data_IF_294680885068
#
_entry.id   IF_294680885068
#
_cell.length_a   1.000
_cell.length_b   1.000
_cell.length_c   1.000
_cell.angle_alpha   90.00
_cell.angle_beta   90.00
_cell.angle_gamma   90.00
#
_symmetry.space_group_name_H-M   'P 1'
#
loop_
_entity.id
_entity.type
_entity.pdbx_description
1 polymer ?
#
# COMPACT_ATOMS: atom_id res chain seq x y z
N UNK A 1 -44.40 8.86 -41.80
CA UNK A 1 -43.37 8.59 -40.11
C UNK A 1 -41.97 9.49 -41.05
N UNK A 2 -41.78 10.76 -40.43
CA UNK A 2 -40.33 11.56 -40.96
C UNK A 2 -39.02 11.21 -41.23
N UNK A 3 -37.80 11.35 -41.79
CA UNK A 3 -37.17 11.24 -42.09
C UNK A 3 -36.58 12.01 -40.97
N UNK A 4 -37.07 12.91 -39.84
CA UNK A 4 -36.70 13.78 -38.84
C UNK A 4 -36.45 12.90 -37.72
N UNK A 5 -37.71 12.02 -37.99
CA UNK A 5 -37.36 11.33 -36.40
C UNK A 5 -36.13 10.25 -36.09
N UNK A 6 -36.07 9.87 -37.46
CA UNK A 6 -34.61 8.69 -37.41
C UNK A 6 -33.42 9.65 -37.62
N UNK A 7 -33.26 10.91 -37.88
CA UNK A 7 -32.45 11.70 -37.56
C UNK A 7 -32.12 12.17 -36.17
N UNK A 8 -33.27 12.37 -35.18
CA UNK A 8 -33.15 12.89 -34.22
C UNK A 8 -32.51 11.89 -33.11
N UNK A 9 -32.67 10.52 -33.44
CA UNK A 9 -32.47 8.96 -32.70
C UNK A 9 -30.81 8.83 -32.96
N UNK A 10 -30.42 9.31 -34.41
CA UNK A 10 -28.91 8.70 -34.77
C UNK A 10 -28.14 9.80 -34.24
N UNK A 11 -28.82 11.43 -33.83
CA UNK A 11 -27.90 12.19 -33.22
C UNK A 11 -28.00 11.92 -31.43
N UNK A 12 -29.19 11.39 -31.14
CA UNK A 12 -29.05 11.20 -29.74
C UNK A 12 -28.19 9.79 -29.51
N UNK A 13 -28.37 8.66 -30.18
CA UNK A 13 -27.48 7.61 -30.15
C UNK A 13 -25.92 8.11 -30.16
N UNK A 14 -25.77 8.98 -31.02
CA UNK A 14 -24.14 9.13 -31.31
C UNK A 14 -23.47 9.92 -30.21
N UNK A 15 -24.47 10.64 -29.47
CA UNK A 15 -24.33 11.63 -28.21
C UNK A 15 -23.99 11.01 -26.93
N UNK A 16 -24.90 9.47 -27.07
CA UNK A 16 -24.35 8.67 -26.09
C UNK A 16 -23.40 7.77 -26.17
N UNK A 17 -22.99 7.35 -27.28
CA UNK A 17 -22.04 6.50 -27.42
C UNK A 17 -20.83 7.73 -27.42
N UNK A 18 -20.74 8.99 -27.42
CA UNK A 18 -19.60 9.73 -27.45
C UNK A 18 -19.61 9.92 -25.65
N UNK A 19 -20.37 9.91 -24.93
CA UNK A 19 -20.36 9.81 -23.45
C UNK A 19 -20.32 8.77 -22.93
N UNK A 20 -20.17 7.39 -23.52
CA UNK A 20 -19.78 6.21 -22.85
C UNK A 20 -18.49 6.47 -22.93
N UNK A 21 -17.77 6.52 -24.62
CA UNK A 21 -16.17 6.70 -24.49
C UNK A 21 -15.57 7.42 -23.38
N UNK A 22 -16.33 8.55 -23.33
CA UNK A 22 -15.43 9.47 -22.26
C UNK A 22 -15.07 9.15 -20.90
N UNK A 23 -16.79 8.05 -20.42
CA UNK A 23 -16.51 7.64 -19.16
C UNK A 23 -15.16 6.36 -19.04
N UNK A 24 -15.31 5.75 -20.37
CA UNK A 24 -14.76 4.58 -20.36
C UNK A 24 -12.87 5.07 -20.02
N UNK A 25 -12.83 6.10 -20.86
CA UNK A 25 -11.16 6.64 -21.14
C UNK A 25 -10.96 7.47 -19.61
N UNK A 26 -12.03 8.15 -18.64
CA UNK A 26 -11.43 8.28 -17.49
C UNK A 26 -11.23 7.18 -16.65
N UNK A 27 -12.24 6.28 -16.55
CA UNK A 27 -12.09 5.42 -15.85
C UNK A 27 -10.88 4.63 -15.90
N UNK A 28 -10.15 4.28 -17.01
CA UNK A 28 -9.09 3.78 -17.35
C UNK A 28 -7.73 4.48 -17.06
N UNK A 29 -8.12 5.54 -17.08
CA UNK A 29 -7.21 6.43 -16.54
C UNK A 29 -6.56 6.42 -14.91
N UNK A 30 -8.00 6.42 -14.64
CA UNK A 30 -8.03 6.05 -13.34
C UNK A 30 -6.77 4.79 -12.52
N UNK A 31 -7.40 3.72 -12.96
CA UNK A 31 -7.13 2.46 -12.96
C UNK A 31 -5.28 2.38 -13.31
N UNK A 32 -5.16 2.80 -14.43
CA UNK A 32 -3.89 3.10 -15.12
C UNK A 32 -2.51 3.91 -13.66
N UNK A 33 -3.30 4.91 -13.17
CA UNK A 33 -2.74 5.78 -12.20
C UNK A 33 -2.62 4.77 -10.80
N UNK A 34 -3.62 3.98 -10.62
CA UNK A 34 -3.71 3.17 -9.44
C UNK A 34 -2.93 2.23 -9.73
N UNK A 35 -2.71 1.68 -11.22
CA UNK A 35 -1.44 0.42 -10.87
C UNK A 35 0.13 0.88 -11.14
N UNK A 36 0.58 2.35 -11.33
CA UNK A 36 1.74 3.10 -11.28
C UNK A 36 1.68 3.32 -9.93
N UNK A 37 0.50 3.72 -8.73
CA UNK A 37 0.87 4.07 -7.67
C UNK A 37 1.60 2.70 -6.69
N UNK A 38 1.54 1.65 -7.65
CA UNK A 38 2.60 0.76 -6.89
C UNK A 38 1.38 -0.11 -5.49
N UNK A 39 0.60 -0.51 -6.50
CA UNK A 39 -0.26 -1.66 -5.48
C UNK A 39 0.16 -2.54 -4.55
N UNK A 40 0.29 -3.13 -3.87
CA UNK A 40 0.81 -4.47 -2.82
C UNK A 40 0.48 -5.43 -4.00
N UNK A 41 0.84 -6.70 -3.72
CA UNK A 41 0.50 -8.09 -4.20
C UNK A 41 -1.02 -8.68 -3.74
N UNK A 42 -1.85 -7.91 -2.81
CA UNK A 42 -3.01 -8.68 -2.24
C UNK A 42 -3.94 -7.35 -3.07
N UNK A 43 -3.45 -6.33 -3.69
CA UNK A 43 -4.61 -5.29 -3.76
C UNK A 43 -4.51 -5.86 -5.76
N UNK A 44 -3.22 -6.22 -6.48
CA UNK A 44 -3.18 -6.91 -7.00
C UNK A 44 -4.43 -7.53 -7.79
N UNK A 45 -5.09 -8.77 -7.59
CA UNK A 45 -6.28 -9.49 -7.62
C UNK A 45 -7.43 -8.22 -7.76
N UNK A 46 -7.68 -7.40 -7.39
CA UNK A 46 -8.96 -6.66 -7.04
C UNK A 46 -8.67 -5.87 -7.86
N UNK A 47 -7.51 -5.33 -8.21
CA UNK A 47 -6.91 -4.32 -10.03
C UNK A 47 -7.29 -5.34 -11.28
N UNK A 48 -7.13 -6.45 -11.37
CA UNK A 48 -6.65 -7.19 -12.30
C UNK A 48 -8.58 -8.20 -12.47
N UNK A 49 -9.01 -7.88 -11.19
CA UNK A 49 -10.56 -7.98 -11.64
C UNK A 49 -11.27 -6.72 -12.38
N UNK A 50 -10.84 -5.49 -11.70
CA UNK A 50 -11.11 -4.57 -12.14
C UNK A 50 -10.93 -4.00 -13.86
N UNK A 51 -9.66 -4.23 -14.45
CA UNK A 51 -9.05 -4.49 -15.63
C UNK A 51 -9.72 -4.88 -16.47
N UNK A 52 -10.04 -6.53 -15.90
CA UNK A 52 -10.74 -7.79 -16.71
C UNK A 52 -12.02 -7.18 -17.43
N UNK A 53 -12.39 -6.03 -16.26
CA UNK A 53 -14.25 -6.22 -16.90
C UNK A 53 -13.96 -4.40 -17.41
N UNK A 54 -12.76 -3.41 -16.92
CA UNK A 54 -13.18 -2.39 -18.35
C UNK A 54 -12.56 -2.83 -19.84
N UNK A 55 -11.62 -3.46 -19.77
CA UNK A 55 -11.46 -4.36 -21.14
C UNK A 55 -12.38 -4.96 -21.78
N UNK A 56 -13.22 -5.78 -21.15
CA UNK A 56 -14.76 -6.35 -21.44
C UNK A 56 -15.57 -4.94 -22.47
N UNK A 57 -15.89 -4.01 -21.22
CA UNK A 57 -16.31 -2.70 -21.64
C UNK A 57 -15.83 -2.12 -22.72
N UNK A 58 -14.65 -2.02 -22.76
CA UNK A 58 -13.80 -1.46 -24.25
C UNK A 58 -14.09 -2.13 -25.08
N UNK A 59 -14.31 -3.46 -25.38
CA UNK A 59 -14.46 -4.41 -26.21
C UNK A 59 -16.43 -3.80 -26.80
N UNK A 60 -16.71 -4.12 -26.02
CA UNK A 60 -18.55 -3.55 -25.98
C UNK A 60 -18.43 -2.05 -27.01
N UNK A 61 -17.65 -1.41 -26.49
CA UNK A 61 -17.68 -0.05 -27.16
C UNK A 61 -17.15 0.04 -28.00
N UNK A 62 -16.33 -0.74 -28.66
CA UNK A 62 -15.54 -1.30 -30.19
C UNK A 62 -16.28 -1.68 -31.22
N UNK A 63 -17.05 -2.26 -30.77
CA UNK A 63 -18.38 -2.76 -31.17
C UNK A 63 -19.48 -1.81 -31.87
N UNK A 64 -19.33 -0.39 -31.09
CA UNK A 64 -20.48 0.76 -31.54
C UNK A 64 -19.65 1.43 -32.30
N UNK A 65 -17.99 1.69 -32.51
CA UNK A 65 -16.99 2.46 -33.11
C UNK A 65 -16.77 2.24 -34.64
N UNK A 66 -17.45 0.26 -34.20
CA UNK A 66 -17.25 -0.29 -35.53
C UNK A 66 -18.60 -0.10 -36.38
N UNK A 67 -19.53 0.79 -36.37
CA UNK A 67 -21.05 0.37 -36.64
C UNK A 67 -21.01 1.89 -37.97
N UNK A 68 -20.88 0.92 -38.83
CA UNK A 68 -20.51 1.75 -40.42
C UNK A 68 -22.07 1.73 -41.22
N UNK A 69 -22.55 1.41 -40.55
CA UNK A 69 -24.29 1.82 -40.78
C UNK A 69 -25.28 1.98 -39.85
N UNK A 70 -25.48 3.04 -39.83
CA UNK A 70 -26.78 2.87 -38.84
C UNK A 70 -27.69 2.52 -38.82
N UNK A 71 -28.89 1.88 -37.76
CA UNK A 71 -30.20 1.52 -37.67
C UNK A 71 -30.66 2.21 -38.74
N UNK A 72 -31.70 1.07 -39.46
CA UNK A 72 -32.70 1.74 -40.76
C UNK A 72 -34.19 1.65 -39.98
N UNK A 73 -34.04 1.07 -39.16
CA UNK A 73 -35.94 0.82 -38.85
C UNK A 73 -35.72 1.63 -37.42
N UNK A 74 -36.97 2.08 -36.56
CA UNK A 74 -36.89 3.04 -35.13
C UNK A 74 -36.40 1.85 -34.23
N UNK A 75 -37.45 0.54 -34.26
CA UNK A 75 -37.02 -0.56 -33.64
C UNK A 75 -35.44 -1.10 -33.60
N UNK A 76 -34.66 -1.56 -34.49
CA UNK A 76 -33.17 -1.47 -34.33
C UNK A 76 -32.72 0.03 -34.02
N UNK A 77 -33.21 0.94 -33.96
CA UNK A 77 -32.59 2.12 -33.05
C UNK A 77 -33.02 2.15 -31.75
N UNK A 78 -34.30 1.56 -31.17
CA UNK A 78 -34.60 1.59 -30.00
C UNK A 78 -33.54 0.55 -29.35
N UNK A 79 -33.63 -0.35 -30.09
CA UNK A 79 -32.40 -2.02 -29.62
C UNK A 79 -31.75 -1.42 -29.69
N UNK A 80 -30.66 -0.59 -30.15
CA UNK A 80 -29.46 -0.46 -29.76
C UNK A 80 -29.36 0.58 -28.62
N UNK A 81 -29.87 1.56 -28.24
CA UNK A 81 -30.40 2.83 -27.34
C UNK A 81 -30.05 1.94 -25.95
N UNK A 82 -30.89 0.93 -25.79
CA UNK A 82 -31.17 -0.07 -25.28
C UNK A 82 -30.00 -0.80 -24.50
N UNK A 83 -29.12 -1.12 -26.00
CA UNK A 83 -27.75 -2.05 -25.19
C UNK A 83 -26.83 -0.55 -24.83
N UNK A 84 -26.81 0.64 -25.49
CA UNK A 84 -25.82 1.90 -24.84
C UNK A 84 -26.18 1.95 -23.66
N UNK A 85 -27.55 2.05 -23.28
CA UNK A 85 -27.77 2.70 -21.47
C UNK A 85 -27.62 0.81 -21.05
N UNK A 86 -27.64 0.27 -21.14
CA UNK A 86 -27.37 -0.99 -20.75
C UNK A 86 -25.52 -1.24 -20.50
N UNK A 87 -24.58 -0.78 -21.31
CA UNK A 87 -23.32 -1.06 -21.25
C UNK A 87 -22.85 0.54 -20.52
N UNK A 88 -23.55 1.77 -20.50
CA UNK A 88 -23.46 2.97 -19.67
C UNK A 88 -23.54 2.81 -18.65
N UNK A 89 -24.59 2.28 -18.22
CA UNK A 89 -24.95 1.71 -16.65
C UNK A 89 -23.80 0.90 -15.77
N UNK A 90 -23.20 -0.47 -16.86
CA UNK A 90 -22.48 -0.99 -16.12
C UNK A 90 -21.07 -0.13 -16.29
N UNK A 91 -20.60 0.60 -17.02
CA UNK A 91 -19.73 1.64 -16.72
C UNK A 91 -19.24 2.86 -15.61
N UNK A 92 -20.64 2.86 -15.43
CA UNK A 92 -21.08 3.77 -14.32
C UNK A 92 -20.55 3.41 -13.24
N UNK A 93 -21.38 2.09 -13.01
CA UNK A 93 -20.74 0.99 -11.89
C UNK A 93 -19.37 0.57 -11.35
N UNK A 94 -19.14 0.34 -13.16
CA UNK A 94 -17.10 0.37 -12.38
C UNK A 94 -16.68 1.50 -12.37
N UNK A 95 -17.46 2.65 -12.57
CA UNK A 95 -16.30 3.84 -12.31
C UNK A 95 -16.89 4.11 -10.74
N UNK A 96 -17.95 4.11 -10.39
CA UNK A 96 -17.50 3.87 -8.96
C UNK A 96 -17.48 3.02 -7.82
N UNK A 97 -17.39 1.42 -8.42
CA UNK A 97 -15.99 0.78 -8.09
C UNK A 97 -14.58 1.46 -7.78
N UNK A 98 -14.49 1.77 -9.09
CA UNK A 98 -12.95 2.55 -8.97
C UNK A 98 -12.34 3.44 -8.01
N UNK A 99 -13.73 4.32 -7.87
CA UNK A 99 -13.41 5.74 -7.13
C UNK A 99 -13.74 5.56 -5.44
N UNK A 100 -14.18 4.07 -5.39
CA UNK A 100 -14.80 3.50 -4.21
C UNK A 100 -13.23 3.16 -3.62
N UNK A 101 -12.60 2.47 -4.75
CA UNK A 101 -11.84 1.83 -4.29
C UNK A 101 -10.19 2.79 -4.35
N UNK A 102 -10.05 3.90 -5.02
CA UNK A 102 -9.23 4.72 -4.72
C UNK A 102 -9.46 5.77 -3.50
N UNK A 103 -10.54 5.98 -3.36
CA UNK A 103 -10.59 6.17 -1.54
C UNK A 103 -10.03 5.35 -0.58
N UNK A 104 -10.69 4.01 -0.72
CA UNK A 104 -10.03 3.50 0.20
C UNK A 104 -8.11 3.21 -0.08
N UNK A 105 -7.45 3.35 -1.15
CA UNK A 105 -6.30 3.02 -1.61
C UNK A 105 -5.69 4.30 -1.20
N UNK A 106 -5.91 5.55 -1.19
CA UNK A 106 -5.21 6.80 -0.70
C UNK A 106 -5.41 6.53 0.89
N UNK A 107 -6.94 6.39 1.62
CA UNK A 107 -6.01 6.32 2.73
C UNK A 107 -5.50 5.49 3.46
N UNK A 108 -5.14 4.52 3.23
CA UNK A 108 -4.41 3.10 3.71
C UNK A 108 -2.95 2.98 3.14
N UNK A 109 -2.64 3.42 2.17
CA UNK A 109 -1.45 2.83 1.21
C UNK A 109 -0.80 4.34 1.41
N UNK A 110 0.52 4.05 2.36
CA UNK A 110 1.74 5.07 2.47
C UNK A 110 2.17 4.82 1.34
N UNK A 111 2.18 6.54 1.27
CA UNK A 111 2.71 7.25 -0.15
C UNK A 111 4.28 6.15 -0.53
N UNK A 112 4.40 6.11 -1.77
CA UNK A 112 6.10 5.63 -1.99
C UNK A 112 6.41 6.79 -2.51
N UNK A 113 7.97 6.88 -2.42
CA UNK A 113 8.80 7.89 -2.84
C UNK A 113 9.09 7.22 -4.34
N UNK A 114 8.57 8.49 -5.65
CA UNK A 114 9.18 8.25 -6.48
C UNK A 114 10.92 8.11 -6.77
N UNK A 115 11.45 7.38 -8.28
CA UNK A 115 12.72 7.84 -8.12
C UNK A 115 13.17 9.10 -9.33
N UNK A 116 12.14 9.92 -8.83
CA UNK A 116 12.24 11.73 -9.62
C UNK A 116 11.88 12.63 -8.51
N UNK A 117 11.59 11.92 -7.23
CA UNK A 117 11.05 12.68 -6.52
C UNK A 117 12.65 13.66 -5.01
N UNK A 118 12.35 14.51 -4.73
CA UNK A 118 13.19 14.67 -3.96
C UNK A 118 12.79 13.90 -2.43
N UNK A 119 13.59 13.84 -1.01
CA UNK A 119 13.47 13.70 0.56
C UNK A 119 12.12 14.93 1.15
N UNK A 120 12.53 15.99 0.61
CA UNK A 120 11.96 16.82 1.04
C UNK A 120 10.37 16.95 0.29
N UNK A 121 10.51 16.60 -0.87
CA UNK A 121 8.94 16.71 -2.04
C UNK A 121 8.38 15.46 -0.57
N UNK A 122 9.05 13.91 -0.74
CA UNK A 122 8.50 12.73 -0.04
C UNK A 122 7.69 13.28 1.20
N UNK A 123 8.63 14.16 2.14
CA UNK A 123 8.02 14.02 3.60
C UNK A 123 7.09 15.24 4.19
N UNK A 124 7.00 15.76 2.53
CA UNK A 124 5.84 16.96 3.04
C UNK A 124 4.75 16.11 2.61
N UNK A 125 4.96 15.35 1.22
CA UNK A 125 3.82 14.07 0.73
C UNK A 125 2.89 13.08 2.00
N UNK A 126 4.21 12.57 3.17
CA UNK A 126 3.85 12.02 4.50
C UNK A 126 3.30 12.81 5.38
N UNK A 127 3.56 13.73 5.45
CA UNK A 127 3.09 14.93 6.18
C UNK A 127 1.14 15.05 6.01
N UNK A 128 1.34 15.49 4.51
CA UNK A 128 -0.30 15.89 4.19
C UNK A 128 -0.96 14.25 4.34
N UNK A 129 -0.33 12.65 3.95
CA UNK A 129 -0.79 11.30 4.11
C UNK A 129 -1.36 11.21 5.89
N UNK A 130 0.00 11.77 6.80
CA UNK A 130 -0.72 11.68 8.21
C UNK A 130 -1.71 12.60 8.27
N UNK A 131 -2.00 13.84 8.12
CA UNK A 131 -3.09 14.67 7.88
C UNK A 131 -4.55 13.75 7.64
N UNK A 132 -4.62 13.28 6.65
CA UNK A 132 -5.99 12.29 6.25
C UNK A 132 -5.79 11.29 7.22
N UNK A 133 -4.81 10.54 7.50
CA UNK A 133 -4.61 9.79 8.70
C UNK A 133 -5.48 9.68 9.82
N UNK A 134 -5.37 11.05 10.55
CA UNK A 134 -5.41 11.65 12.20
C UNK A 134 -6.95 12.02 11.72
N UNK A 135 -7.52 12.72 10.39
CA UNK A 135 -8.96 12.82 10.63
C UNK A 135 -9.57 11.40 10.66
N UNK A 136 -9.31 10.39 9.63
CA UNK A 136 -9.74 9.23 9.71
C UNK A 136 -9.60 8.60 10.74
N UNK A 137 -8.82 8.53 11.75
CA UNK A 137 -8.44 8.26 12.73
C UNK A 137 -9.61 8.59 13.96
N UNK A 138 -9.62 9.91 13.58
CA UNK A 138 -9.99 10.92 14.92
C UNK A 138 -12.41 10.29 13.95
N UNK A 139 -12.43 10.54 13.14
CA UNK A 139 -13.89 10.20 13.02
C UNK A 139 -14.69 8.54 12.97
N UNK A 140 -13.28 7.63 12.81
CA UNK A 140 -13.55 5.93 13.45
C UNK A 140 -13.44 6.04 14.87
N UNK A 141 -12.79 6.89 16.10
CA UNK A 141 -13.19 7.15 17.48
C UNK A 141 -14.31 7.65 17.33
N UNK A 142 -15.18 8.55 16.51
CA UNK A 142 -16.19 9.25 17.28
C UNK A 142 -17.28 8.10 16.64
N UNK A 143 -17.33 7.39 16.16
CA UNK A 143 -18.05 6.34 15.82
C UNK A 143 -18.05 5.01 16.86
N UNK A 144 -17.10 5.29 17.35
CA UNK A 144 -16.89 4.10 18.79
C UNK A 144 -15.60 3.18 18.43
N UNK A 145 -15.26 3.02 17.11
CA UNK A 145 -14.14 2.14 16.82
C UNK A 145 -12.54 2.42 17.31
N UNK A 146 -12.32 1.27 17.85
CA UNK A 146 -10.89 1.20 18.60
C UNK A 146 -9.77 0.81 17.58
N UNK A 147 -9.10 0.88 17.29
CA UNK A 147 -7.93 0.71 17.03
C UNK A 147 -7.01 -0.82 17.56
N UNK A 148 -6.30 -1.20 16.57
CA UNK A 148 -6.05 -2.60 16.64
C UNK A 148 -5.08 -2.64 18.60
N UNK A 149 -4.29 -1.62 18.68
CA UNK A 149 -3.63 -1.76 20.21
C UNK A 149 -4.99 -1.59 21.11
N UNK A 150 -5.34 -0.49 21.07
CA UNK A 150 -6.85 -0.67 22.12
C UNK A 150 -7.58 -2.00 21.88
N UNK A 151 -7.73 -2.85 20.61
CA UNK A 151 -8.43 -4.56 20.89
C UNK A 151 -7.51 -4.61 21.21
N UNK A 152 -6.60 -5.25 21.41
CA UNK A 152 -5.25 -5.78 22.05
C UNK A 152 -5.47 -5.65 23.48
N UNK A 153 -5.37 -4.82 23.91
CA UNK A 153 -5.73 -4.10 25.43
C UNK A 153 -6.87 -4.98 25.98
N UNK A 154 -7.83 -4.98 25.17
CA UNK A 154 -9.15 -5.44 25.73
C UNK A 154 -8.74 -6.92 25.62
N UNK A 155 -8.47 -7.73 24.34
CA UNK A 155 -7.94 -9.38 24.28
C UNK A 155 -7.27 -9.75 25.62
N UNK A 156 -6.19 -8.79 26.35
CA UNK A 156 -5.52 -9.21 26.92
C UNK A 156 -6.03 -9.39 28.24
N UNK A 157 -7.14 -8.46 28.74
CA UNK A 157 -7.92 -9.22 29.88
C UNK A 157 -9.65 -9.90 29.50
N UNK A 158 -9.37 -10.51 28.35
CA UNK A 158 -10.29 -11.56 28.08
C UNK A 158 -9.73 -13.15 27.66
N UNK A 159 -11.20 -13.97 27.58
CA UNK A 159 -10.31 -15.34 27.87
C UNK A 159 -9.29 -15.98 26.55
N UNK A 160 -9.59 -15.05 25.56
CA UNK A 160 -9.27 -15.53 23.99
C UNK A 160 -7.80 -14.92 24.27
N UNK A 161 -6.80 -15.27 25.01
CA UNK A 161 -5.44 -15.21 25.29
C UNK A 161 -4.52 -15.78 23.89
N UNK A 162 -4.75 -16.51 22.98
CA UNK A 162 -4.56 -17.33 21.70
C UNK A 162 -4.42 -16.00 20.35
N UNK A 163 -5.26 -15.76 20.18
CA UNK A 163 -5.00 -14.08 19.67
C UNK A 163 -4.28 -13.57 19.79
N UNK A 164 -4.14 -12.68 21.18
CA UNK A 164 -3.59 -11.56 21.35
C UNK A 164 -2.41 -12.06 21.63
N UNK A 165 -1.62 -13.64 22.00
CA UNK A 165 -0.16 -13.84 21.53
C UNK A 165 0.55 -14.00 20.65
N UNK A 166 -1.01 -14.38 19.67
CA UNK A 166 -0.50 -14.36 17.87
C UNK A 166 -0.04 -12.59 17.38
N UNK A 167 -1.08 -12.01 17.98
CA UNK A 167 -0.47 -10.45 17.66
C UNK A 167 0.27 -9.47 18.50
N UNK A 168 0.69 -9.61 19.21
CA UNK A 168 1.69 -9.73 19.91
C UNK A 168 3.16 -10.19 19.79
N UNK A 169 3.21 -11.57 19.26
CA UNK A 169 4.48 -12.17 18.42
C UNK A 169 4.29 -11.39 17.23
N UNK A 170 3.59 -11.31 16.40
CA UNK A 170 4.16 -10.48 15.11
C UNK A 170 4.36 -8.98 15.07
N UNK A 171 3.51 -8.26 16.54
CA UNK A 171 4.39 -7.08 16.83
C UNK A 171 5.68 -6.86 17.27
N UNK A 172 5.97 -7.90 18.39
CA UNK A 172 7.52 -8.32 18.64
C UNK A 172 8.31 -8.31 17.10
N UNK A 173 8.26 -9.33 16.44
CA UNK A 173 8.74 -9.81 15.32
C UNK A 173 9.33 -8.94 14.59
N UNK A 174 8.31 -8.00 14.44
CA UNK A 174 8.44 -6.65 13.56
C UNK A 174 8.74 -5.58 14.06
N UNK A 175 8.46 -5.29 15.36
CA UNK A 175 9.80 -4.13 15.90
C UNK A 175 11.01 -4.61 15.84
N UNK A 176 11.61 -5.74 16.46
CA UNK A 176 13.02 -6.68 16.40
C UNK A 176 13.55 -6.05 15.14
N UNK A 177 12.60 -6.66 14.07
CA UNK A 177 13.45 -6.90 12.86
C UNK A 177 13.67 -5.21 12.11
N UNK A 178 12.73 -4.37 12.21
CA UNK A 178 12.88 -3.00 11.97
C UNK A 178 13.72 -2.13 12.84
N UNK A 179 13.75 -2.48 14.25
CA UNK A 179 15.04 -1.71 14.86
C UNK A 179 16.25 -2.52 14.26
N UNK A 180 16.34 -3.83 14.04
CA UNK A 180 18.00 -4.08 13.69
C UNK A 180 18.41 -3.91 12.21
N UNK A 181 17.05 -3.27 11.06
CA UNK A 181 17.46 -2.88 10.12
C UNK A 181 17.80 -1.03 10.12
N UNK A 182 17.50 -0.32 11.22
CA UNK A 182 17.53 0.97 11.70
C UNK A 182 18.91 1.33 12.14
N UNK A 183 19.28 0.34 13.20
CA UNK A 183 20.52 0.16 13.66
C UNK A 183 21.94 0.28 12.54
N UNK A 184 21.90 -0.67 11.39
CA UNK A 184 22.38 -1.12 11.08
C UNK A 184 22.50 -0.33 9.64
N UNK A 185 21.52 0.35 9.49
CA UNK A 185 21.43 1.57 8.27
C UNK A 185 22.01 2.87 9.14
N UNK A 186 21.88 3.10 10.52
CA UNK A 186 22.43 4.22 11.10
C UNK A 186 24.18 4.18 11.24
N UNK A 187 24.18 2.49 11.75
CA UNK A 187 26.21 2.76 11.94
C UNK A 187 26.34 2.82 10.27
N UNK A 188 26.14 2.18 9.13
CA UNK A 188 26.74 3.03 7.91
C UNK A 188 26.42 3.46 7.56
N UNK A 189 25.69 5.27 7.88
CA UNK A 189 25.81 6.15 7.31
C UNK A 189 26.55 7.15 9.02
N UNK A 190 26.85 6.25 9.40
CA UNK A 190 27.74 6.88 10.76
C UNK A 190 29.29 6.99 11.01
N UNK A 191 29.84 5.65 10.07
CA UNK A 191 30.87 5.65 9.77
C UNK A 191 31.37 6.37 8.48
N UNK A 192 32.36 7.93 8.65
CA UNK A 192 32.29 8.85 7.68
C UNK A 192 33.22 9.01 7.04
N UNK A 193 35.19 8.66 7.83
CA UNK A 193 36.02 8.70 7.42
C UNK A 193 36.77 8.31 6.23
N UNK A 194 36.37 6.81 5.85
CA UNK A 194 36.45 6.28 4.90
C UNK A 194 35.44 5.99 3.54
N UNK A 195 34.64 7.20 4.16
CA UNK A 195 33.32 6.73 2.95
C UNK A 195 32.88 8.03 2.05
N UNK A 196 33.89 9.23 2.22
CA UNK A 196 34.31 10.38 0.76
C UNK A 196 34.96 10.00 -0.26
N UNK A 197 35.91 8.83 -0.09
CA UNK A 197 36.96 8.10 -0.85
C UNK A 197 36.17 6.85 -1.42
N UNK A 198 35.37 5.86 -0.53
CA UNK A 198 34.98 5.05 -1.34
C UNK A 198 33.44 5.47 -1.96
N UNK A 199 33.00 6.39 -1.29
CA UNK A 199 31.31 6.98 -2.07
C UNK A 199 32.15 7.44 -2.99
N UNK A 200 32.89 8.20 -3.58
CA UNK A 200 33.45 8.72 -4.58
C UNK A 200 34.28 8.00 -5.79
N UNK A 201 35.14 6.71 -5.11
CA UNK A 201 35.49 5.51 -5.90
C UNK A 201 34.80 4.27 -6.63
N UNK A 202 33.69 4.33 -5.68
CA UNK A 202 32.68 3.42 -6.20
C UNK A 202 31.03 3.53 -6.66
N UNK A 203 30.94 4.98 -6.52
CA UNK A 203 29.87 5.23 -6.57
C UNK A 203 28.50 4.90 -5.98
N UNK A 204 29.17 4.75 -4.93
CA UNK A 204 28.29 4.25 -3.21
C UNK A 204 27.36 5.73 -2.90
N UNK A 205 26.37 6.63 -3.83
CA UNK A 205 25.87 7.30 -3.39
C UNK A 205 25.15 7.47 -1.84
N UNK A 206 25.66 8.48 -0.90
CA UNK A 206 24.54 8.49 0.17
C UNK A 206 22.80 8.41 -0.43
N UNK A 207 22.62 9.33 -1.09
CA UNK A 207 21.61 9.03 -1.81
C UNK A 207 20.76 7.40 -1.97
N UNK A 208 21.49 6.50 -2.50
CA UNK A 208 21.35 5.06 -2.74
C UNK A 208 20.93 4.59 -1.20
N UNK A 209 21.46 4.91 0.01
CA UNK A 209 21.54 4.29 1.22
C UNK A 209 19.88 4.31 1.76
N UNK A 210 20.03 5.98 1.57
CA UNK A 210 19.11 7.00 1.89
C UNK A 210 17.67 5.98 0.80
N UNK A 211 17.54 6.10 -0.17
CA UNK A 211 16.90 5.25 -1.38
C UNK A 211 15.92 3.81 -1.53
N UNK A 212 16.93 3.05 -1.31
CA UNK A 212 16.78 1.99 -1.32
C UNK A 212 17.25 0.86 -0.15
N UNK A 213 17.09 1.90 1.04
CA UNK A 213 17.30 1.28 2.73
C UNK A 213 16.39 1.97 3.02
N UNK A 214 16.82 3.22 3.53
CA UNK A 214 16.09 3.60 4.63
C UNK A 214 14.81 3.81 4.39
N UNK A 215 14.14 4.79 3.14
CA UNK A 215 12.65 4.98 2.43
C UNK A 215 12.04 3.49 2.83
N UNK A 216 11.90 2.97 2.27
CA UNK A 216 11.93 1.05 2.54
C UNK A 216 11.36 1.02 3.83
N UNK A 217 12.48 0.95 4.94
CA UNK A 217 12.05 1.15 6.50
C UNK A 217 11.47 1.89 6.67
N UNK A 218 11.53 3.25 6.95
CA UNK A 218 10.43 4.07 7.52
C UNK A 218 8.74 3.86 6.77
N UNK A 219 9.16 3.43 5.39
CA UNK A 219 7.36 3.08 4.61
C UNK A 219 6.52 2.08 5.53
N UNK A 220 7.40 1.24 5.70
CA UNK A 220 6.73 -0.40 6.51
C UNK A 220 6.39 0.07 7.85
N UNK A 221 7.74 1.17 8.45
CA UNK A 221 7.37 1.25 9.98
C UNK A 221 5.62 2.27 10.17
N UNK A 222 5.67 3.14 9.09
CA UNK A 222 4.35 3.33 8.91
C UNK A 222 3.30 3.10 8.29
N UNK A 223 3.37 2.11 7.85
CA UNK A 223 2.41 0.98 7.16
C UNK A 223 1.86 0.02 8.69
N UNK A 224 3.02 -0.43 9.24
CA UNK A 224 3.04 -1.24 10.56
C UNK A 224 1.83 -0.15 11.51
N UNK A 225 2.36 1.35 11.37
CA UNK A 225 1.58 2.03 12.35
C UNK A 225 0.29 1.97 11.99
N UNK A 226 -0.08 2.21 10.51
CA UNK A 226 -1.53 2.52 10.02
C UNK A 226 -2.33 1.24 10.47
N UNK A 227 -1.35 -0.03 10.20
CA UNK A 227 -2.47 -1.47 10.73
C UNK A 227 -2.83 -1.32 12.05
N UNK A 228 -1.96 -1.02 12.83
CA UNK A 228 -1.86 -1.25 14.39
C UNK A 228 -2.91 -0.07 15.09
N UNK A 229 -2.95 1.14 14.50
CA UNK A 229 -3.86 2.07 15.02
C UNK A 229 -5.05 2.58 14.28
N UNK A 230 -4.97 2.12 12.64
CA UNK A 230 -6.09 2.69 11.96
C UNK A 230 -7.28 1.57 12.68
N UNK A 231 -8.39 2.46 13.44
CA UNK A 231 -9.97 2.56 13.91
C UNK A 231 -10.96 1.96 13.05
N UNK A 232 -10.39 1.78 11.66
CA UNK A 232 -11.59 1.49 10.69
C UNK A 232 -11.61 0.05 10.27
N UNK A 233 -10.14 -0.22 10.07
CA UNK A 233 -9.59 -2.19 10.37
C UNK A 233 -10.41 -3.39 11.13
N UNK A 234 -10.61 -2.97 12.25
CA UNK A 234 -10.89 -3.86 13.39
C UNK A 234 -12.24 -4.05 13.50
N UNK A 235 -13.23 -3.76 12.81
CA UNK A 235 -14.27 -3.99 13.10
C UNK A 235 -15.24 -5.26 13.17
N UNK A 236 -14.71 -5.80 12.14
CA UNK A 236 -15.20 -7.17 11.61
C UNK A 236 -15.31 -8.32 12.38
N UNK A 237 -13.79 -8.37 12.85
CA UNK A 237 -13.05 -9.38 13.28
C UNK A 237 -13.12 -10.38 14.24
N UNK A 238 -13.36 -11.65 14.56
CA UNK A 238 -13.63 -12.50 15.22
C UNK A 238 -12.36 -13.43 15.04
N UNK A 239 -11.98 -14.31 16.08
CA UNK A 239 -10.55 -14.43 16.98
C UNK A 239 -9.74 -15.40 15.40
N UNK A 240 -10.76 -15.45 14.38
CA UNK A 240 -9.83 -16.63 13.09
C UNK A 240 -9.65 -15.09 12.84
N UNK A 241 -10.12 -14.44 12.43
CA UNK A 241 -10.04 -13.34 11.21
C UNK A 241 -8.50 -12.38 11.51
N UNK A 242 -8.06 -12.49 13.41
CA UNK A 242 -6.75 -11.77 13.94
C UNK A 242 -5.83 -12.57 13.83
N UNK A 243 -6.15 -14.39 14.06
CA UNK A 243 -4.91 -14.85 13.59
C UNK A 243 -4.49 -14.82 11.91
N UNK A 244 -5.89 -14.66 10.51
CA UNK A 244 -6.01 -14.32 9.61
C UNK A 244 -5.13 -13.17 9.45
N UNK A 245 -4.91 -12.03 10.01
CA UNK A 245 -4.95 -10.83 10.09
C UNK A 245 -3.05 -10.42 10.08
N UNK A 246 -3.15 -11.56 11.05
CA UNK A 246 -1.54 -11.73 11.73
C UNK A 246 -0.60 -12.48 10.51
N UNK A 247 -1.17 -13.45 9.97
CA UNK A 247 -0.75 -14.10 9.46
C UNK A 247 -0.81 -13.42 7.62
N UNK A 248 -1.43 -12.19 7.88
CA UNK A 248 -1.48 -11.90 6.25
C UNK A 248 -0.18 -10.78 6.38
N UNK A 249 -0.11 -9.62 8.03
CA UNK A 249 1.00 -8.99 7.89
C UNK A 249 2.02 -9.43 7.97
N UNK A 250 2.38 -10.95 8.46
CA UNK A 250 3.56 -11.69 8.50
C UNK A 250 4.33 -11.96 6.83
N UNK A 251 2.70 -12.22 6.19
CA UNK A 251 3.40 -12.65 4.87
C UNK A 251 3.85 -11.19 4.05
N UNK A 252 2.68 -10.11 4.36
CA UNK A 252 3.08 -9.01 3.53
C UNK A 252 4.57 -8.15 3.60
N UNK A 253 5.02 -8.08 5.21
CA UNK A 253 5.79 -7.64 5.59
C UNK A 253 7.02 -8.41 5.70
N UNK A 254 7.04 -9.54 5.93
CA UNK A 254 8.54 -10.14 5.87
C UNK A 254 9.06 -10.52 4.31
N UNK A 255 8.08 -10.59 3.51
CA UNK A 255 8.73 -9.88 2.07
C UNK A 255 9.32 -8.88 1.64
N UNK A 256 8.77 -7.74 2.46
CA UNK A 256 9.31 -6.80 1.72
C UNK A 256 10.74 -6.35 2.78
N UNK A 257 10.31 -6.70 4.27
CA UNK A 257 11.69 -6.75 4.73
C UNK A 257 12.88 -7.51 4.66
N UNK A 258 12.99 -9.01 4.20
CA UNK A 258 13.88 -9.41 3.58
C UNK A 258 14.53 -8.99 2.56
N UNK A 259 13.35 -8.22 1.62
CA UNK A 259 14.38 -7.50 0.73
C UNK A 259 15.54 -6.47 0.86
N UNK A 260 14.61 -6.00 2.21
CA UNK A 260 15.62 -5.08 2.61
C UNK A 260 17.17 -5.42 2.99
N UNK A 261 16.75 -6.06 3.86
CA UNK A 261 17.61 -7.14 4.86
C UNK A 261 18.84 -7.67 3.81
N UNK A 262 18.21 -8.21 2.61
CA UNK A 262 19.40 -8.30 1.37
C UNK A 262 20.09 -7.10 1.01
N UNK A 263 19.30 -5.88 0.78
CA UNK A 263 20.10 -5.49 -0.13
C UNK A 263 20.84 -4.40 1.16
N UNK A 264 21.01 -4.66 2.12
CA UNK A 264 21.65 -3.92 3.22
C UNK A 264 22.71 -5.08 3.62
N UNK A 265 22.88 -6.22 3.38
CA UNK A 265 23.81 -7.26 3.90
C UNK A 265 24.57 -7.47 2.80
N UNK A 266 24.12 -6.91 1.00
CA UNK A 266 24.90 -6.48 0.12
C UNK A 266 25.68 -5.32 0.21
N UNK A 267 25.27 -4.19 1.32
CA UNK A 267 25.97 -3.16 1.31
C UNK A 267 26.87 -3.40 2.55
N UNK A 268 26.79 -4.19 3.46
CA UNK A 268 27.24 -4.17 4.58
C UNK A 268 28.47 -5.34 4.17
N UNK A 269 28.78 -6.24 3.21
CA UNK A 269 29.39 -7.34 2.66
C UNK A 269 30.49 -6.27 1.63
N UNK A 270 30.35 -4.86 0.95
CA UNK A 270 30.72 -4.00 0.23
C UNK A 270 31.58 -3.48 0.49
N UNK A 271 31.12 -2.86 2.43
CA UNK A 271 31.49 -2.14 3.04
C UNK A 271 32.97 -3.19 3.84
N UNK A 272 32.41 -4.55 4.39
CA UNK A 272 33.36 -4.81 5.39
C UNK A 272 34.90 -4.82 3.96
N UNK A 273 34.36 -5.74 2.78
CA UNK A 273 35.67 -5.71 2.27
C UNK A 273 36.60 -4.85 1.96
N UNK A 274 36.61 -3.18 2.28
CA UNK A 274 37.31 -1.84 1.75
C UNK A 274 37.48 -0.94 4.15
N UNK A 275 36.83 -1.97 4.48
CA UNK A 275 37.21 -1.30 5.78
C UNK A 275 38.68 -2.19 6.30
N UNK A 276 39.36 -1.51 6.93
CA UNK A 276 40.09 -2.00 8.15
C UNK A 276 40.06 -2.74 8.96
N UNK A 277 40.96 -3.97 9.56
CA UNK A 277 40.38 -5.05 10.18
C UNK A 277 40.09 -4.54 11.61
N UNK A 278 41.14 -3.37 11.88
CA UNK A 278 40.08 -2.67 13.15
C UNK A 278 38.67 -2.22 13.31
N UNK A 279 38.78 -1.22 12.46
CA UNK A 279 37.47 -0.52 11.65
C UNK A 279 36.12 -1.65 11.67
N UNK A 280 36.47 -2.96 10.88
CA UNK A 280 35.94 -4.11 10.90
C UNK A 280 35.39 -4.64 12.19
N UNK A 281 36.66 -4.58 13.29
CA UNK A 281 35.90 -5.31 14.60
C UNK A 281 35.32 -4.19 15.22
N UNK A 282 35.60 -3.10 15.35
CA UNK A 282 34.55 -1.76 16.07
C UNK A 282 33.41 -2.38 15.54
N UNK A 283 33.39 -2.40 14.26
CA UNK A 283 31.60 -2.06 13.13
C UNK A 283 30.52 -2.99 14.05
N UNK A 284 31.71 -4.50 13.69
CA UNK A 284 30.80 -5.66 14.27
C UNK A 284 30.51 -5.70 16.17
N UNK A 285 31.45 -5.23 16.80
CA UNK A 285 31.03 -4.58 18.33
C UNK A 285 29.53 -3.74 18.07
N UNK A 286 29.95 -2.71 18.14
CA UNK A 286 28.97 -1.64 17.94
C UNK A 286 27.30 -2.51 17.48
N UNK A 287 27.62 -3.37 16.21
CA UNK A 287 26.34 -4.06 15.95
C UNK A 287 26.03 -4.62 16.81
N UNK A 288 26.62 -5.99 17.15
CA UNK A 288 26.13 -6.28 18.74
C UNK A 288 25.40 -6.10 20.13
N UNK A 289 26.07 -4.61 20.14
CA UNK A 289 25.77 -4.17 21.40
C UNK A 289 24.15 -3.73 20.89
N UNK A 290 24.33 -2.93 19.74
CA UNK A 290 23.00 -2.31 19.51
C UNK A 290 21.88 -3.39 19.40
N UNK A 291 22.05 -4.27 18.88
CA UNK A 291 21.00 -5.54 18.85
C UNK A 291 20.95 -5.96 19.81
N UNK A 292 21.76 -5.94 20.76
CA UNK A 292 21.38 -6.63 22.48
C UNK A 292 20.76 -5.73 22.63
N UNK A 293 20.74 -4.39 22.93
CA UNK A 293 20.03 -3.30 23.55
C UNK A 293 18.68 -3.40 23.03
N UNK A 294 18.12 -3.68 21.50
CA UNK A 294 17.40 -3.13 20.70
C UNK A 294 16.42 -4.72 21.36
N UNK A 295 16.96 -5.91 21.54
CA UNK A 295 16.05 -7.19 22.06
C UNK A 295 15.46 -6.67 23.03
N UNK A 296 17.09 -6.02 24.22
CA UNK A 296 15.91 -6.08 25.81
C UNK A 296 14.85 -4.86 25.72
N UNK A 297 15.23 -3.92 25.21
CA UNK A 297 14.03 -3.36 25.00
C UNK A 297 12.81 -3.66 24.26
N UNK A 298 13.00 -4.61 23.16
CA UNK A 298 11.51 -5.02 23.07
C UNK A 298 11.11 -5.77 23.78
N UNK A 299 12.03 -6.85 24.82
CA UNK A 299 11.90 -7.67 25.69
C UNK A 299 11.12 -7.13 27.24
N UNK A 300 11.35 -5.83 27.62
CA UNK A 300 11.36 -5.25 28.17
C UNK A 300 10.00 -4.27 27.80
N UNK A 301 9.29 -3.98 26.70
CA UNK A 301 8.21 -3.70 26.14
C UNK A 301 6.90 -4.67 25.86
N UNK A 302 7.47 -5.79 25.70
CA UNK A 302 6.68 -6.96 25.71
C UNK A 302 5.93 -7.34 27.24
N UNK A 303 6.10 -5.91 27.67
CA UNK A 303 6.14 -6.37 29.21
C UNK A 303 5.25 -8.06 30.29
N UNK A 304 5.90 -8.46 31.00
CA UNK A 304 5.77 -9.76 31.71
C UNK A 304 4.22 -9.76 31.96
N UNK A 305 3.94 -10.90 32.06
CA UNK A 305 2.50 -11.81 32.55
C UNK A 305 2.69 -11.17 33.56
N UNK A 306 1.63 -10.27 34.20
CA UNK A 306 1.56 -9.55 35.28
C UNK A 306 1.54 -11.47 35.80
N UNK A 307 2.11 -11.89 36.77
CA UNK A 307 2.19 -13.06 37.74
C UNK A 307 1.03 -12.74 38.64
N UNK A 308 0.40 -13.50 38.43
CA UNK A 308 -1.10 -13.53 39.14
C UNK A 308 -1.13 -13.05 40.32
N UNK A 309 -1.56 -11.34 40.25
CA UNK A 309 -2.03 -10.69 41.48
C UNK A 309 -2.92 -11.84 42.63
N UNK A 310 -2.43 -12.77 43.15
CA UNK A 310 -3.16 -13.12 44.36
C UNK A 310 -4.13 -12.33 45.02
#
# INVERSE_FOLDING_TARGET
METNDLQSMEREILTMISALKSLNLTTRNKINELICSGTGSSEIDAIRAILTEAEELRKAQDDFDGLKTFPKTEEESEDLKSKIEEITKEARDLDKRVNEYEEKFLKYNVPRLHESESWKEYAESLKEFMKIWKEEAKKGREKGRKSLIELLQLIDQSKNQEAFKAMRHVAYYFGVHISDLLVLTFLLMSYPETTEEIISAYGMNRKLIERDILYPIIREVLRLEVAFCCPDLPMMLTDEVFLSMGCHLVKVFDKNLKRICLNLDKLTTQLSLHLRIEDRETLNADKKFLEAVVRLTWKELGLPLRADSN
#
